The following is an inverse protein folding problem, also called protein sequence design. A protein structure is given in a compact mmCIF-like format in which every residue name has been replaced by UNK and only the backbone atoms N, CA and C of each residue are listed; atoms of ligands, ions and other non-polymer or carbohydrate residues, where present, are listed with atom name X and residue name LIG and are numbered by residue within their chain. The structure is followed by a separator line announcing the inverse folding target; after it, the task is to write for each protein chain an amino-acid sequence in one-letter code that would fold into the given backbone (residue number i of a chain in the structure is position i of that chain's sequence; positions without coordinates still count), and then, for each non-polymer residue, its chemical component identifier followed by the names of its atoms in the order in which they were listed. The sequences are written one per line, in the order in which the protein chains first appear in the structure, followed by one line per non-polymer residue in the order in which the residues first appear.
data_IF_913901858144
#
_entry.id   IF_913901858144
#
_cell.length_a   1.000
_cell.length_b   1.000
_cell.length_c   1.000
_cell.angle_alpha   90.00
_cell.angle_beta   90.00
_cell.angle_gamma   90.00
#
_symmetry.space_group_name_H-M   'P 1'
#
loop_
_entity.id
_entity.type
_entity.pdbx_description
1 polymer ?
#
# COMPACT_ATOMS: atom_id res chain seq x y z
N UNK A 1 11.61 -31.09 -15.89
CA UNK A 1 10.96 -31.30 -15.26
C UNK A 1 10.48 -30.21 -14.36
N UNK A 2 11.28 -29.17 -13.67
CA UNK A 2 11.05 -28.81 -12.23
C UNK A 2 10.98 -27.51 -12.29
N UNK A 3 10.57 -26.87 -13.74
CA UNK A 3 10.66 -25.60 -14.48
C UNK A 3 9.58 -24.71 -13.72
N UNK A 4 8.04 -25.46 -13.64
CA UNK A 4 7.14 -25.11 -12.93
C UNK A 4 6.85 -24.57 -11.90
N UNK A 5 8.13 -25.13 -10.86
CA UNK A 5 8.20 -25.20 -9.67
C UNK A 5 8.97 -23.66 -9.14
N UNK A 6 10.31 -23.75 -10.37
CA UNK A 6 11.13 -22.37 -10.16
C UNK A 6 10.23 -21.49 -10.45
N UNK A 7 9.16 -21.37 -11.71
CA UNK A 7 8.31 -20.23 -11.55
C UNK A 7 7.70 -19.80 -11.06
N UNK A 8 7.07 -20.21 -9.96
CA UNK A 8 6.32 -20.24 -8.97
C UNK A 8 7.13 -19.34 -7.95
N UNK A 9 8.44 -20.16 -7.27
CA UNK A 9 9.41 -19.66 -6.55
C UNK A 9 9.65 -18.10 -6.73
N UNK A 10 9.84 -18.04 -8.42
CA UNK A 10 10.71 -17.13 -8.98
C UNK A 10 9.55 -15.38 -8.36
N UNK A 11 7.92 -15.96 -8.70
CA UNK A 11 7.26 -15.22 -8.95
C UNK A 11 6.73 -14.89 -7.03
N UNK A 12 6.96 -15.77 -6.53
CA UNK A 12 6.73 -15.78 -4.45
C UNK A 12 8.03 -14.57 -4.14
N UNK A 13 9.10 -14.82 -4.83
CA UNK A 13 9.94 -14.02 -4.27
C UNK A 13 10.29 -12.41 -5.12
N UNK A 14 10.06 -12.07 -6.47
CA UNK A 14 9.29 -11.00 -6.76
C UNK A 14 8.36 -10.09 -6.30
N UNK A 15 7.13 -10.82 -5.61
CA UNK A 15 6.16 -10.17 -4.83
C UNK A 15 6.79 -10.03 -3.67
N UNK A 16 7.93 -10.78 -2.70
CA UNK A 16 8.07 -10.34 -1.70
C UNK A 16 9.16 -9.30 -1.46
N UNK A 17 9.98 -9.03 -2.21
CA UNK A 17 10.59 -7.94 -2.54
C UNK A 17 9.89 -6.40 -3.08
N UNK A 18 8.88 -7.01 -3.86
CA UNK A 18 7.98 -5.77 -3.90
C UNK A 18 7.42 -5.17 -3.02
N UNK A 19 6.69 -6.17 -1.97
CA UNK A 19 6.14 -5.70 -1.33
C UNK A 19 6.63 -5.01 0.06
N UNK A 20 8.67 -5.63 0.03
CA UNK A 20 9.04 -4.95 1.28
C UNK A 20 9.27 -3.56 0.62
N UNK A 21 9.78 -3.53 -0.47
CA UNK A 21 10.27 -2.14 -0.88
C UNK A 21 9.12 -1.28 -0.80
N UNK A 22 7.72 -1.85 -1.04
CA UNK A 22 6.66 -0.46 -0.70
C UNK A 22 6.72 -0.42 0.63
N UNK A 23 6.94 -1.70 1.59
CA UNK A 23 6.99 -1.17 3.10
C UNK A 23 7.88 -0.27 3.39
N UNK A 24 9.04 -0.05 2.94
CA UNK A 24 10.44 1.10 3.21
C UNK A 24 10.01 2.27 2.97
N UNK A 25 8.93 2.99 1.55
CA UNK A 25 8.30 3.67 1.11
C UNK A 25 7.80 4.15 2.06
N UNK A 26 6.81 3.31 2.60
CA UNK A 26 5.56 3.89 3.76
C UNK A 26 5.81 3.49 4.87
N UNK A 27 6.14 3.95 5.95
CA UNK A 27 6.91 3.79 7.26
C UNK A 27 5.72 3.36 8.62
N UNK A 28 4.56 4.13 7.60
CA UNK A 28 3.67 4.21 8.86
C UNK A 28 2.64 2.89 8.55
N UNK A 29 3.10 1.48 8.25
CA UNK A 29 2.41 0.76 7.99
C UNK A 29 3.13 -0.54 8.39
N UNK A 30 2.69 -1.69 9.29
CA UNK A 30 3.43 -2.48 9.39
C UNK A 30 3.82 -3.60 8.55
N UNK A 31 3.02 -3.73 7.33
CA UNK A 31 2.59 -4.55 6.23
C UNK A 31 2.04 -4.36 4.73
N UNK A 32 2.94 -4.60 3.83
CA UNK A 32 2.02 -4.50 2.76
C UNK A 32 2.06 -6.02 2.17
N UNK A 33 0.60 -6.12 1.47
CA UNK A 33 0.70 -7.68 0.83
C UNK A 33 -0.91 -7.49 0.10
N UNK A 34 -0.89 -8.52 -0.79
CA UNK A 34 -1.58 -8.57 -2.58
C UNK A 34 -2.75 -9.24 -1.18
N UNK A 35 -3.77 -9.01 -1.89
CA UNK A 35 -5.47 -9.88 -1.76
C UNK A 35 -5.95 -10.25 -2.27
N UNK A 36 -6.97 -11.06 -2.54
CA UNK A 36 -7.91 -11.51 -3.34
C UNK A 36 -9.59 -11.16 -3.01
N UNK A 37 -9.45 -10.43 -1.74
CA UNK A 37 -10.58 -10.19 -1.16
C UNK A 37 -11.53 -9.10 -1.78
N UNK A 38 -11.02 -8.18 -2.35
CA UNK A 38 -11.35 -6.61 -2.77
C UNK A 38 -11.82 -6.82 -3.77
N UNK A 39 -12.97 -6.10 -4.29
CA UNK A 39 -13.95 -6.99 -5.36
C UNK A 39 -13.54 -5.63 -6.59
N UNK A 40 -14.05 -4.27 -6.29
CA UNK A 40 -13.57 -3.38 -7.10
C UNK A 40 -12.40 -2.26 -6.77
N UNK A 41 -12.20 -2.53 -5.26
CA UNK A 41 -10.85 -1.33 -5.01
C UNK A 41 -9.63 -1.62 -5.55
N UNK A 42 -9.15 -0.74 -5.78
CA UNK A 42 -6.90 -0.96 -6.02
C UNK A 42 -6.40 -1.56 -4.36
N UNK A 43 -6.81 -1.36 -3.72
CA UNK A 43 -6.14 -0.86 -2.08
C UNK A 43 -7.10 -1.02 -0.76
N UNK A 44 -6.74 -1.41 0.50
CA UNK A 44 -7.13 -0.72 1.06
C UNK A 44 -6.46 -0.54 2.44
N UNK A 45 -7.08 -0.22 3.65
CA UNK A 45 -6.15 -0.54 4.44
C UNK A 45 -7.36 -1.06 5.67
N UNK A 46 -6.25 -2.15 6.16
CA UNK A 46 -6.57 -2.62 7.54
C UNK A 46 -6.12 -2.74 8.52
N UNK A 47 -6.75 -2.75 9.88
CA UNK A 47 -5.76 -3.00 10.88
C UNK A 47 -5.29 -4.34 11.45
N UNK A 48 -4.07 -4.73 12.28
CA UNK A 48 -3.53 -5.95 12.85
C UNK A 48 -3.07 -5.56 13.84
N UNK A 49 -3.74 -6.23 15.14
CA UNK A 49 -3.57 -6.10 16.78
C UNK A 49 -4.93 -5.37 17.40
N UNK A 50 -4.77 -5.14 17.91
CA UNK A 50 -5.86 -4.56 19.42
C UNK A 50 -6.48 -3.56 18.71
N UNK A 51 -5.56 -2.48 18.16
CA UNK A 51 -6.45 -1.41 17.41
C UNK A 51 -6.82 -1.18 16.41
N UNK A 52 -8.39 -1.19 15.96
CA UNK A 52 -8.95 -1.08 15.03
C UNK A 52 -8.57 0.23 14.35
N UNK A 53 -8.99 0.45 13.08
CA UNK A 53 -8.70 1.50 12.09
C UNK A 53 -9.95 2.37 12.72
N UNK A 54 -11.23 1.90 13.34
CA UNK A 54 -12.01 2.97 14.06
C UNK A 54 -11.64 3.95 15.24
N UNK A 55 -10.75 2.89 15.95
CA UNK A 55 -10.24 3.27 17.50
C UNK A 55 -9.35 4.34 17.31
N UNK A 56 -8.37 4.57 15.73
CA UNK A 56 -7.71 4.77 15.59
C UNK A 56 -8.13 6.30 15.64
N UNK A 57 -9.21 6.28 14.69
CA UNK A 57 -9.71 7.98 13.78
C UNK A 57 -10.39 8.25 15.27
N UNK A 58 -11.01 7.65 16.71
CA UNK A 58 -10.97 8.31 17.71
C UNK A 58 -9.75 8.87 18.70
N UNK A 59 -8.70 8.28 18.33
CA UNK A 59 -7.68 8.29 19.04
C UNK A 59 -7.25 9.65 18.26
N UNK A 60 -7.44 9.92 17.39
CA UNK A 60 -6.87 11.10 16.11
C UNK A 60 -7.43 12.82 17.07
N UNK A 61 -8.65 11.90 17.19
CA UNK A 61 -9.81 12.99 17.64
C UNK A 61 -9.45 13.85 18.93
N UNK A 62 -8.62 12.73 19.47
CA UNK A 62 -8.80 13.44 21.29
C UNK A 62 -7.99 14.55 21.35
N UNK A 63 -7.92 15.24 21.79
CA UNK A 63 -7.25 16.78 22.35
C UNK A 63 -5.85 16.50 22.78
N UNK A 64 -5.94 14.96 23.94
CA UNK A 64 -4.61 14.53 24.21
C UNK A 64 -3.58 13.61 23.39
N UNK A 65 -2.47 13.71 23.08
CA UNK A 65 -1.77 12.48 22.53
C UNK A 65 -1.74 11.17 23.08
N UNK A 66 -2.72 10.23 22.84
CA UNK A 66 -2.29 9.13 23.31
C UNK A 66 -1.47 7.92 23.38
N UNK A 67 -0.58 8.05 22.53
CA UNK A 67 0.24 7.13 22.02
C UNK A 67 0.13 5.45 21.39
N UNK A 68 -1.25 5.82 21.23
CA UNK A 68 -1.79 4.37 20.80
C UNK A 68 -1.95 3.88 19.28
N UNK A 69 -1.55 3.39 18.41
CA UNK A 69 -1.63 3.92 16.69
C UNK A 69 -2.11 2.31 16.66
N UNK A 70 -2.45 1.96 15.86
CA UNK A 70 -3.30 0.74 14.96
C UNK A 70 -1.97 0.75 14.12
N UNK A 71 -1.83 -0.71 14.26
CA UNK A 71 -0.53 -1.24 13.70
C UNK A 71 -1.59 -1.31 12.13
N UNK A 72 -1.30 -0.89 11.00
CA UNK A 72 -1.98 -0.87 9.65
C UNK A 72 -1.46 -1.73 8.57
N UNK A 73 -2.04 -2.87 7.77
CA UNK A 73 -1.90 -3.38 6.80
C UNK A 73 -2.45 -2.92 5.50
N UNK A 74 -1.33 -2.53 4.23
CA UNK A 74 -2.14 -1.99 2.80
C UNK A 74 -2.32 -3.27 2.38
N UNK A 75 -3.36 -3.70 2.28
CA UNK A 75 -3.97 -4.63 1.14
C UNK A 75 -4.09 -4.14 -0.45
N UNK A 76 -3.16 -5.12 -1.52
CA UNK A 76 -3.30 -4.64 -2.80
C UNK A 76 -4.33 -5.61 -3.62
N UNK A 77 -5.02 -5.10 -4.15
CA UNK A 77 -6.28 -6.42 -5.17
C UNK A 77 -5.18 -6.93 -6.05
N UNK A 78 -4.76 -7.96 -5.92
CA UNK A 78 -4.19 -8.75 -6.91
C UNK A 78 -4.65 -8.86 -8.47
N UNK A 79 -5.97 -9.01 -8.01
CA UNK A 79 -6.77 -8.91 -9.62
C UNK A 79 -6.65 -7.56 -10.23
N UNK A 80 -6.56 -6.65 -9.78
CA UNK A 80 -6.67 -5.14 -10.09
C UNK A 80 -5.64 -4.83 -11.02
N UNK A 81 -5.46 -4.41 -11.64
CA UNK A 81 -4.76 -3.95 -13.22
C UNK A 81 -3.44 -3.16 -12.69
N UNK A 82 -3.82 -2.54 -11.04
CA UNK A 82 -2.63 -1.61 -10.36
C UNK A 82 -1.51 -3.00 -9.75
N UNK A 83 -2.00 -4.03 -9.85
CA UNK A 83 -1.67 -4.82 -9.18
C UNK A 83 -0.03 -5.12 -10.01
N UNK A 84 -0.78 -5.44 -11.50
CA UNK A 84 0.42 -5.75 -13.04
C UNK A 84 1.38 -4.17 -12.68
N UNK A 85 0.69 -3.31 -12.83
CA UNK A 85 1.30 -1.94 -13.43
C UNK A 85 2.51 -1.79 -12.40
N UNK A 86 2.47 -2.43 -10.87
CA UNK A 86 3.39 -1.86 -9.54
C UNK A 86 4.56 -3.12 -10.30
N UNK A 87 4.22 -4.33 -10.92
CA UNK A 87 5.21 -5.69 -10.84
C UNK A 87 6.13 -4.89 -11.80
N UNK A 88 5.55 -4.59 -12.78
CA UNK A 88 6.30 -3.58 -14.19
C UNK A 88 6.80 -2.37 -13.85
N UNK A 89 6.67 -1.83 -12.94
CA UNK A 89 7.62 -0.65 -12.29
C UNK A 89 8.36 -1.03 -12.01
N UNK A 90 8.14 -2.30 -10.44
CA UNK A 90 9.47 -2.58 -10.09
C UNK A 90 10.42 -2.89 -10.77
N UNK A 91 10.43 -3.33 -12.00
CA UNK A 91 11.48 -4.39 -12.55
C UNK A 91 12.04 -3.13 -13.56
N UNK A 92 11.17 -1.95 -14.07
CA UNK A 92 11.58 -1.36 -15.38
C UNK A 92 11.56 0.07 -14.61
N UNK A 93 10.78 1.00 -14.05
CA UNK A 93 10.73 2.35 -13.45
C UNK A 93 10.30 2.01 -11.49
N UNK A 94 11.94 2.19 -10.92
CA UNK A 94 11.71 1.94 -9.86
C UNK A 94 11.30 3.54 -8.87
N UNK A 95 11.60 4.93 -9.77
CA UNK A 95 11.19 6.04 -8.97
C UNK A 95 9.41 6.47 -8.98
N UNK A 96 8.91 5.88 -10.60
CA UNK A 96 7.74 5.74 -10.55
C UNK A 96 7.47 4.80 -9.66
N UNK A 97 7.55 3.52 -9.64
CA UNK A 97 7.04 2.97 -8.39
C UNK A 97 7.10 3.51 -6.85
N UNK A 98 7.70 4.07 -6.73
CA UNK A 98 7.88 4.71 -5.06
C UNK A 98 6.64 5.58 -5.48
N UNK A 99 6.37 6.56 -6.44
CA UNK A 99 5.94 7.61 -6.38
C UNK A 99 4.08 7.00 -6.72
N UNK A 100 4.17 5.44 -7.22
CA UNK A 100 2.59 4.93 -7.06
C UNK A 100 2.63 4.35 -5.93
N UNK A 101 3.40 4.00 -4.81
CA UNK A 101 3.40 2.94 -3.92
C UNK A 101 2.52 4.38 -3.03
N UNK A 102 2.97 5.92 -2.93
CA UNK A 102 2.82 6.92 -2.04
C UNK A 102 1.37 7.03 -2.35
N UNK A 103 1.03 7.18 -3.86
CA UNK A 103 -0.61 7.45 -4.47
C UNK A 103 -1.29 6.51 -3.69
N UNK A 104 -0.99 5.40 -3.74
CA UNK A 104 -1.90 3.89 -3.20
C UNK A 104 -2.41 3.94 -1.64
N UNK A 105 -0.48 4.55 -1.29
CA UNK A 105 -1.42 4.50 0.12
C UNK A 105 -2.50 5.59 0.61
N UNK A 106 -1.88 6.68 -0.01
CA UNK A 106 -2.70 8.06 0.24
C UNK A 106 -4.14 7.62 0.06
N UNK A 107 -5.04 6.86 -1.13
CA UNK A 107 -5.64 6.24 -1.39
C UNK A 107 -6.69 5.03 -0.75
N UNK A 108 -5.68 4.95 -0.15
CA UNK A 108 -6.52 3.41 1.11
C UNK A 108 -6.56 4.30 2.26
N UNK A 109 -5.90 5.30 2.60
CA UNK A 109 -6.33 6.35 4.00
C UNK A 109 -7.60 6.94 3.44
N UNK A 110 -7.78 7.74 2.09
CA UNK A 110 -9.11 7.99 1.79
C UNK A 110 -10.01 7.21 2.15
N UNK A 111 -9.83 5.94 1.65
CA UNK A 111 -10.78 4.66 1.35
C UNK A 111 -11.21 4.46 2.87
N UNK A 112 -10.32 4.36 3.84
CA UNK A 112 -10.36 3.91 5.40
C UNK A 112 -10.98 5.55 5.68
N UNK A 113 -11.41 6.45 5.52
CA UNK A 113 -11.57 7.60 6.36
C UNK A 113 -10.55 8.41 6.86
N UNK A 114 -9.13 8.46 7.25
CA UNK A 114 -8.60 8.77 7.63
C UNK A 114 -7.75 9.97 6.89
N UNK A 115 -7.49 11.07 7.34
CA UNK A 115 -6.51 11.70 7.23
C UNK A 115 -5.42 11.66 6.20
N UNK A 116 -5.18 12.29 5.04
CA UNK A 116 -3.81 12.24 4.42
C UNK A 116 -3.54 13.13 4.83
N UNK A 117 -1.70 13.56 5.48
CA UNK A 117 -0.60 13.99 5.82
C UNK A 117 0.02 15.29 5.04
N UNK A 118 -0.32 14.50 3.75
CA UNK A 118 0.31 15.90 3.26
C UNK A 118 -0.18 15.58 1.84
N UNK A 119 -1.25 16.38 1.59
CA UNK A 119 -2.21 15.99 0.24
C UNK A 119 -1.41 17.15 -1.05
N UNK A 120 -1.20 17.80 -0.76
CA UNK A 120 -0.30 18.60 -1.71
C UNK A 120 0.86 17.66 -2.09
N UNK A 121 1.80 17.37 -1.82
CA UNK A 121 2.51 16.33 -2.06
C UNK A 121 2.19 15.18 -3.13
N UNK A 122 0.82 14.46 -2.64
CA UNK A 122 0.22 13.81 -3.29
C UNK A 122 -0.16 13.96 -4.63
N UNK A 123 -0.98 15.34 -4.58
CA UNK A 123 -1.07 15.66 -6.18
C UNK A 123 -0.46 16.20 -6.82
N UNK A 124 0.96 16.35 -6.11
CA UNK A 124 2.10 16.61 -7.14
C UNK A 124 2.85 15.10 -7.79
N UNK A 125 2.66 13.97 -7.03
CA UNK A 125 2.65 12.40 -7.51
C UNK A 125 1.87 12.16 -8.83
N UNK A 126 0.46 12.77 -7.53
CA UNK A 126 -0.85 12.37 -9.42
C UNK A 126 -0.12 12.55 -10.78
N UNK A 127 0.21 13.64 -10.32
CA UNK A 127 0.30 14.92 -12.10
C UNK A 127 1.44 14.59 -12.35
N UNK A 128 2.71 14.20 -11.62
CA UNK A 128 3.52 13.82 -12.20
C UNK A 128 3.86 12.14 -12.59
N UNK A 129 2.90 10.96 -12.29
CA UNK A 129 2.68 9.77 -13.30
C UNK A 129 1.97 10.32 -14.50
N UNK A 130 0.48 11.31 -13.80
CA UNK A 130 -0.26 11.34 -15.44
C UNK A 130 0.32 11.74 -16.57
N UNK A 131 1.38 12.91 -16.12
CA UNK A 131 2.22 13.44 -17.24
C UNK A 131 2.99 12.27 -18.45
N UNK A 132 3.09 11.36 -17.56
CA UNK A 132 4.34 10.71 -18.15
C UNK A 132 3.38 9.25 -19.32
#
# INVERSE_FOLDING_TARGET
MIIGIDIDDTVAKTNSSLLSLMKDEIKEVSEVKFTNKLKNHPVCLTSKGDVSIEMQKVFDAMPNEVGIKAEMVLEINEKHAIAEKLKSLYETDKDAFSKYTKILYAEARMIAGLPIDNPTEISTLICDVISK
#
